data_IF_685760095445
#
_entry.id   IF_685760095445
#
_cell.length_a   1.000
_cell.length_b   1.000
_cell.length_c   1.000
_cell.angle_alpha   90.00
_cell.angle_beta   90.00
_cell.angle_gamma   90.00
#
_symmetry.space_group_name_H-M   'P 1'
#
loop_
_entity.id
_entity.type
_entity.pdbx_description
1 polymer ?
#
# COMPACT_ATOMS: atom_id res chain seq x y z
N UNK A 1 55.84 9.57 20.80
CA UNK A 1 54.44 9.10 20.64
C UNK A 1 53.86 9.27 19.31
N UNK A 2 54.08 7.35 19.14
CA UNK A 2 53.73 6.77 17.82
C UNK A 2 51.97 7.58 17.75
N UNK A 3 51.95 8.17 16.26
CA UNK A 3 50.46 8.40 15.87
C UNK A 3 49.58 7.24 15.57
N UNK A 4 49.17 6.55 16.54
CA UNK A 4 48.51 5.24 15.72
C UNK A 4 47.22 5.76 15.04
N UNK A 5 46.83 5.62 14.33
CA UNK A 5 45.57 5.27 13.15
C UNK A 5 44.79 4.59 13.59
N UNK A 6 44.06 4.96 14.31
CA UNK A 6 42.77 4.45 15.00
C UNK A 6 41.70 3.51 14.23
N UNK A 7 41.44 4.58 13.23
CA UNK A 7 40.82 3.45 12.15
C UNK A 7 41.41 2.05 11.49
N UNK A 8 42.47 2.10 11.07
CA UNK A 8 43.11 1.40 10.84
C UNK A 8 43.27 -0.06 11.66
N UNK A 9 43.92 0.31 12.80
CA UNK A 9 44.15 -0.44 14.08
C UNK A 9 42.82 -0.89 14.13
N UNK A 10 41.26 -0.66 14.07
CA UNK A 10 39.73 -1.07 14.57
C UNK A 10 40.05 -2.24 13.36
N UNK A 11 39.97 -1.75 12.43
CA UNK A 11 39.79 -2.62 10.92
C UNK A 11 40.13 -3.87 11.09
N UNK A 12 42.12 -3.85 11.37
CA UNK A 12 42.73 -5.45 11.41
C UNK A 12 41.72 -6.14 12.39
N UNK A 13 41.54 -5.38 13.98
CA UNK A 13 40.73 -5.83 14.98
C UNK A 13 39.29 -6.87 14.28
N UNK A 14 38.36 -6.11 13.50
CA UNK A 14 37.25 -6.77 12.83
C UNK A 14 37.42 -7.68 12.32
N UNK A 15 38.84 -7.04 11.35
CA UNK A 15 38.96 -8.49 10.08
C UNK A 15 39.40 -10.02 10.72
N UNK A 16 39.91 -9.98 11.70
CA UNK A 16 40.51 -11.14 12.49
C UNK A 16 39.95 -11.70 13.35
N UNK A 17 38.81 -10.73 13.67
CA UNK A 17 37.52 -11.64 14.53
C UNK A 17 36.64 -12.36 13.55
N UNK A 18 36.66 -11.72 12.40
CA UNK A 18 35.43 -12.19 11.43
C UNK A 18 36.07 -13.77 11.05
N UNK A 19 37.44 -13.54 10.73
CA UNK A 19 38.46 -14.97 10.31
C UNK A 19 38.03 -16.10 11.28
N UNK A 20 38.44 -15.92 12.71
CA UNK A 20 38.25 -16.37 13.77
C UNK A 20 37.03 -17.05 13.86
N UNK A 21 35.97 -16.16 14.08
CA UNK A 21 34.72 -16.57 14.35
C UNK A 21 34.47 -17.43 12.70
N UNK A 22 34.76 -17.31 11.83
CA UNK A 22 33.86 -17.97 10.58
C UNK A 22 34.80 -19.41 10.60
N UNK A 23 36.18 -19.50 10.89
CA UNK A 23 36.71 -20.51 11.12
C UNK A 23 36.06 -21.41 12.57
N UNK A 24 35.17 -21.27 13.30
CA UNK A 24 34.73 -21.87 14.77
C UNK A 24 35.88 -22.19 15.51
N UNK A 25 36.97 -20.80 15.35
CA UNK A 25 37.90 -21.37 16.14
C UNK A 25 37.42 -20.29 18.20
N UNK A 26 36.60 -19.65 17.75
CA UNK A 26 35.83 -18.76 18.93
C UNK A 26 34.55 -19.11 19.51
N UNK A 27 34.33 -19.77 20.83
CA UNK A 27 32.99 -19.66 21.22
C UNK A 27 32.86 -18.86 21.97
N UNK A 28 31.67 -18.27 22.16
CA UNK A 28 30.93 -17.00 23.24
C UNK A 28 29.89 -17.86 23.94
N UNK A 29 30.14 -17.55 25.29
CA UNK A 29 29.30 -18.33 26.27
C UNK A 29 28.66 -17.73 26.92
N UNK A 30 27.10 -17.33 27.58
CA UNK A 30 27.15 -16.46 27.75
C UNK A 30 26.94 -16.40 29.60
N UNK A 31 27.77 -15.24 30.35
CA UNK A 31 28.21 -15.23 31.87
C UNK A 31 27.11 -14.34 32.50
N UNK A 32 27.64 -14.42 33.83
CA UNK A 32 26.90 -13.09 34.55
C UNK A 32 27.75 -12.08 34.49
N UNK A 33 26.81 -11.06 33.87
CA UNK A 33 26.72 -9.57 33.41
C UNK A 33 27.96 -9.50 31.99
N UNK A 34 27.92 -10.73 30.90
CA UNK A 34 28.14 -10.84 29.38
C UNK A 34 28.66 -11.84 29.46
N UNK A 35 29.74 -12.21 28.53
CA UNK A 35 30.15 -13.64 27.85
C UNK A 35 31.40 -13.68 27.56
N UNK A 36 31.72 -14.88 28.36
CA UNK A 36 33.05 -15.73 28.13
C UNK A 36 32.99 -16.41 26.73
N UNK A 37 34.17 -15.50 26.77
CA UNK A 37 35.26 -15.92 24.71
C UNK A 37 35.91 -17.10 25.21
N UNK A 38 35.69 -18.42 24.58
CA UNK A 38 36.87 -19.38 24.63
C UNK A 38 37.77 -19.17 23.39
N UNK A 39 39.14 -19.12 23.20
CA UNK A 39 39.80 -18.80 21.79
C UNK A 39 40.85 -20.43 21.88
N UNK A 40 41.61 -20.61 21.10
CA UNK A 40 42.51 -22.01 20.86
C UNK A 40 43.49 -21.33 22.30
N UNK A 41 43.83 -20.50 22.46
CA UNK A 41 44.73 -20.32 23.42
C UNK A 41 44.75 -19.49 24.63
N UNK A 42 43.67 -19.28 24.99
CA UNK A 42 43.25 -18.89 26.54
C UNK A 42 41.54 -18.27 26.12
N UNK A 43 41.10 -17.94 27.40
CA UNK A 43 40.00 -18.01 27.82
C UNK A 43 39.67 -16.52 28.18
N UNK A 44 38.77 -15.39 27.75
CA UNK A 44 38.19 -14.04 28.16
C UNK A 44 36.81 -14.14 28.33
N UNK A 45 36.83 -12.89 29.26
CA UNK A 45 35.70 -12.20 29.55
C UNK A 45 35.30 -10.78 29.32
N UNK A 46 34.18 -10.74 28.28
CA UNK A 46 33.30 -9.70 28.30
C UNK A 46 32.47 -9.09 28.74
N UNK A 47 32.33 -7.89 29.78
CA UNK A 47 31.57 -7.43 30.58
C UNK A 47 30.73 -6.51 29.56
N UNK A 48 29.13 -6.42 29.83
CA UNK A 48 28.49 -5.24 29.59
C UNK A 48 27.91 -4.40 30.31
N UNK A 49 28.56 -3.44 30.27
CA UNK A 49 27.71 -2.50 31.38
C UNK A 49 26.33 -1.64 30.97
N UNK A 50 25.91 -1.20 32.02
CA UNK A 50 24.66 -0.58 31.41
C UNK A 50 24.30 0.78 31.06
N UNK A 51 25.41 1.15 30.58
CA UNK A 51 26.21 2.31 29.50
C UNK A 51 25.62 1.78 28.05
N UNK A 52 26.16 0.43 27.85
CA UNK A 52 26.20 -0.54 26.92
C UNK A 52 27.68 -0.32 26.54
N UNK A 53 28.45 0.23 27.14
CA UNK A 53 29.91 0.14 27.26
C UNK A 53 30.03 -1.25 27.38
N UNK A 54 31.82 -1.89 26.57
CA UNK A 54 31.95 -3.71 26.64
C UNK A 54 33.02 -3.14 27.06
N UNK A 55 33.59 -4.36 27.91
CA UNK A 55 35.29 -4.27 28.60
C UNK A 55 35.44 -5.61 28.20
N UNK A 56 37.05 -5.98 27.85
CA UNK A 56 37.15 -7.30 27.64
C UNK A 56 38.65 -7.69 28.65
N UNK A 57 38.64 -9.00 29.01
CA UNK A 57 39.64 -8.77 30.20
C UNK A 57 41.35 -9.03 29.61
N UNK A 58 41.25 -9.26 28.13
CA UNK A 58 42.45 -9.60 27.27
C UNK A 58 43.37 -8.23 27.35
N UNK A 59 44.39 -8.58 26.82
CA UNK A 59 45.62 -8.00 27.45
C UNK A 59 45.33 -6.30 25.82
N UNK A 60 45.02 -6.79 24.84
CA UNK A 60 44.68 -5.97 23.74
C UNK A 60 43.99 -4.77 24.41
N UNK A 61 42.72 -5.20 25.30
CA UNK A 61 41.89 -4.01 25.45
C UNK A 61 42.49 -3.57 26.79
N UNK A 62 43.35 -3.97 27.64
CA UNK A 62 43.72 -3.57 28.60
C UNK A 62 44.85 -2.27 28.07
N UNK A 63 45.36 -2.58 26.96
CA UNK A 63 46.47 -1.62 26.75
C UNK A 63 45.60 -0.30 25.34
N UNK A 64 44.59 -0.41 24.91
CA UNK A 64 44.26 -0.08 23.76
C UNK A 64 42.74 0.65 24.35
N UNK A 65 42.13 -0.20 25.52
CA UNK A 65 40.20 0.25 25.39
C UNK A 65 40.49 1.44 26.30
N UNK A 66 41.43 2.23 27.02
CA UNK A 66 41.23 3.37 27.13
C UNK A 66 41.50 4.33 25.89
N UNK A 67 41.96 4.43 25.00
CA UNK A 67 41.16 4.65 23.40
C UNK A 67 40.55 5.01 22.59
N UNK A 68 39.81 4.05 23.12
CA UNK A 68 38.35 4.00 22.70
C UNK A 68 38.46 2.63 21.28
N UNK A 69 39.47 2.02 21.42
CA UNK A 69 39.53 0.29 20.72
C UNK A 69 39.01 -0.42 21.23
N UNK A 70 38.13 -1.33 20.61
CA UNK A 70 37.78 -2.56 21.11
C UNK A 70 38.83 -3.51 20.71
N UNK A 71 38.53 -4.49 21.36
CA UNK A 71 39.80 -5.47 20.93
C UNK A 71 39.13 -6.46 19.89
N UNK A 72 39.88 -7.41 19.27
CA UNK A 72 38.98 -8.17 18.50
C UNK A 72 38.03 -8.87 19.03
N UNK A 73 38.37 -9.35 20.59
CA UNK A 73 36.89 -10.02 21.14
C UNK A 73 35.89 -9.45 21.09
N UNK A 74 35.73 -8.20 21.27
CA UNK A 74 34.19 -7.80 21.63
C UNK A 74 33.61 -7.16 19.98
N UNK A 75 34.87 -7.17 19.17
CA UNK A 75 34.10 -7.28 17.71
C UNK A 75 33.46 -8.27 17.06
N UNK A 76 33.84 -9.61 17.52
CA UNK A 76 33.48 -10.75 17.31
C UNK A 76 32.16 -11.28 17.89
N UNK A 77 32.25 -10.43 18.58
CA UNK A 77 30.94 -11.16 19.56
C UNK A 77 29.75 -10.80 18.77
N UNK A 78 28.69 -9.96 18.36
CA UNK A 78 27.99 -9.65 17.32
C UNK A 78 28.22 -10.52 16.22
N UNK A 79 28.96 -11.01 15.66
CA UNK A 79 29.19 -11.88 14.41
C UNK A 79 28.97 -13.39 14.97
N UNK A 80 29.36 -13.65 15.95
CA UNK A 80 29.45 -15.16 16.90
C UNK A 80 27.40 -15.53 16.23
N UNK A 81 26.43 -14.95 17.07
CA UNK A 81 25.32 -15.04 16.55
C UNK A 81 24.68 -13.60 16.69
N UNK A 82 24.06 -12.90 15.66
CA UNK A 82 23.08 -11.80 15.55
C UNK A 82 22.06 -11.94 16.33
N UNK A 83 21.48 -12.76 16.42
CA UNK A 83 20.33 -13.14 17.30
C UNK A 83 20.84 -12.93 19.01
N UNK A 84 21.54 -13.77 19.36
CA UNK A 84 21.72 -13.50 21.20
C UNK A 84 22.35 -12.47 21.79
N UNK A 85 23.34 -11.83 20.61
CA UNK A 85 24.13 -10.47 21.60
C UNK A 85 23.57 -9.69 21.84
N UNK A 86 22.37 -9.82 22.16
CA UNK A 86 21.37 -8.82 22.67
C UNK A 86 20.38 -9.72 23.83
N UNK A 87 20.97 -10.13 24.98
CA UNK A 87 19.71 -10.05 26.28
C UNK A 87 20.61 -10.30 27.32
N UNK A 88 20.66 -9.84 28.83
CA UNK A 88 19.39 -9.41 29.04
C UNK A 88 19.01 -8.34 30.36
N UNK A 89 18.01 -7.42 29.43
CA UNK A 89 17.65 -6.11 30.48
C UNK A 89 16.34 -5.37 30.07
N UNK A 90 15.29 -5.99 31.18
CA UNK A 90 14.29 -4.90 30.97
C UNK A 90 13.08 -4.05 30.00
N UNK A 91 11.94 -4.85 30.14
CA UNK A 91 11.44 -4.31 29.49
C UNK A 91 10.97 -3.09 29.41
N UNK A 92 11.28 -1.64 28.43
CA UNK A 92 10.85 -0.33 27.83
C UNK A 92 11.48 -0.47 26.28
N UNK A 93 10.88 0.19 25.51
CA UNK A 93 11.12 0.39 24.13
C UNK A 93 12.00 1.52 24.25
N UNK A 94 13.67 1.93 24.29
CA UNK A 94 14.09 3.23 23.64
C UNK A 94 14.85 3.00 22.48
N UNK A 95 14.36 3.42 21.73
CA UNK A 95 14.92 3.92 19.90
C UNK A 95 16.19 4.32 20.30
N UNK A 96 17.31 3.32 19.84
CA UNK A 96 18.67 3.32 18.82
C UNK A 96 19.10 2.34 18.82
N UNK A 97 19.17 1.64 17.60
CA UNK A 97 20.33 0.68 17.16
C UNK A 97 19.35 0.13 16.48
N UNK A 98 19.21 0.65 15.12
CA UNK A 98 18.64 0.07 13.64
C UNK A 98 19.87 -0.33 13.39
N UNK A 99 20.07 -1.60 12.95
CA UNK A 99 21.10 -1.91 11.64
C UNK A 99 20.04 -1.71 10.47
N UNK A 100 20.81 -0.38 9.88
CA UNK A 100 19.80 0.26 8.91
C UNK A 100 20.62 -0.43 7.47
N UNK A 101 20.11 -1.41 6.96
CA UNK A 101 20.02 -1.98 5.78
C UNK A 101 19.65 -0.45 4.71
N UNK A 102 21.12 -0.03 4.76
CA UNK A 102 20.59 1.12 3.87
C UNK A 102 19.52 0.74 2.46
N UNK A 103 19.55 1.72 2.23
CA UNK A 103 18.64 1.53 0.28
C UNK A 103 19.30 1.12 -0.57
N UNK A 104 20.71 1.89 -0.31
CA UNK A 104 21.51 1.28 -1.64
C UNK A 104 22.38 0.30 -1.82
N UNK A 105 21.88 -0.64 -0.22
CA UNK A 105 22.27 -1.79 -0.48
C UNK A 105 21.45 -2.64 -0.94
N UNK A 106 20.34 -2.79 -0.70
CA UNK A 106 18.99 -3.39 -0.99
C UNK A 106 18.56 -3.41 -2.77
N UNK A 107 19.47 -2.03 -3.10
CA UNK A 107 19.29 -1.86 -4.90
C UNK A 107 20.47 -2.63 -5.15
N UNK A 108 21.09 -3.07 -4.97
CA UNK A 108 22.21 -3.79 -5.81
C UNK A 108 22.17 -5.30 -6.22
N UNK A 109 21.34 -5.52 -5.33
CA UNK A 109 21.49 -7.32 -5.10
C UNK A 109 20.24 -8.44 -5.70
N UNK A 110 19.14 -6.87 -5.33
CA UNK A 110 17.51 -7.51 -5.48
C UNK A 110 17.12 -7.54 -7.16
N UNK A 111 16.39 -8.36 -7.64
CA UNK A 111 15.53 -7.68 -8.55
C UNK A 111 14.29 -7.72 -7.87
N UNK A 112 13.13 -6.87 -8.25
CA UNK A 112 11.99 -5.86 -8.09
C UNK A 112 10.80 -6.70 -8.95
N UNK A 113 10.06 -7.13 -7.91
CA UNK A 113 8.63 -7.64 -8.53
C UNK A 113 7.38 -7.14 -8.17
N UNK A 114 6.89 -6.44 -9.18
CA UNK A 114 5.18 -5.80 -8.57
C UNK A 114 4.06 -6.87 -8.83
N UNK A 115 3.66 -7.28 -7.55
CA UNK A 115 2.54 -8.22 -7.29
C UNK A 115 1.43 -7.64 -6.76
N UNK A 116 0.01 -8.00 -7.48
CA UNK A 116 -1.35 -7.97 -6.98
C UNK A 116 -1.43 -8.68 -5.22
N UNK A 117 -1.74 -7.84 -4.69
CA UNK A 117 -2.81 -9.01 -3.67
C UNK A 117 -3.90 -8.62 -3.60
N UNK A 118 -4.37 -10.10 -3.24
CA UNK A 118 -6.24 -10.67 -3.39
C UNK A 118 -6.78 -9.38 -3.46
N UNK A 119 -6.55 -8.54 -2.13
CA UNK A 119 -7.32 -7.23 -2.10
C UNK A 119 -6.59 -6.12 -2.59
N UNK A 120 -6.29 -6.02 -3.81
CA UNK A 120 -5.47 -5.15 -5.19
C UNK A 120 -4.58 -4.55 -4.72
N UNK A 121 -4.11 -4.48 -2.96
CA UNK A 121 -2.49 -4.06 -2.83
C UNK A 121 -1.35 -3.95 -3.64
N UNK A 122 -1.26 -3.09 -4.72
CA UNK A 122 -0.08 -2.97 -5.35
C UNK A 122 1.20 -3.07 -4.12
N UNK A 123 1.97 -4.13 -4.61
CA UNK A 123 3.07 -4.35 -3.54
C UNK A 123 4.05 -4.63 -4.54
N UNK A 124 5.33 -3.97 -4.16
CA UNK A 124 6.48 -4.14 -4.59
C UNK A 124 7.59 -5.14 -3.93
N UNK A 125 7.61 -6.17 -4.13
CA UNK A 125 8.51 -7.52 -3.25
C UNK A 125 10.39 -7.17 -3.94
N UNK A 126 10.92 -7.32 -3.10
CA UNK A 126 12.11 -7.42 -3.50
C UNK A 126 12.63 -8.73 -3.65
N UNK A 127 13.17 -9.26 -4.50
CA UNK A 127 13.68 -10.98 -5.30
C UNK A 127 15.02 -10.99 -4.86
N UNK A 128 15.38 -12.01 -4.25
CA UNK A 128 16.90 -12.24 -4.39
C UNK A 128 17.39 -13.30 -5.53
N UNK A 129 18.28 -12.48 -6.16
CA UNK A 129 19.46 -13.05 -7.76
C UNK A 129 19.50 -14.56 -7.44
N UNK A 130 19.77 -14.73 -5.92
CA UNK A 130 20.96 -15.96 -5.23
C UNK A 130 19.83 -17.14 -5.35
N UNK A 131 18.79 -17.17 -4.75
CA UNK A 131 18.28 -18.05 -4.30
C UNK A 131 16.27 -18.11 -4.71
N UNK A 132 15.82 -18.88 -4.96
CA UNK A 132 14.43 -18.34 -5.40
C UNK A 132 13.25 -18.00 -4.51
N UNK A 133 12.70 -17.59 -4.13
CA UNK A 133 11.28 -17.46 -2.64
C UNK A 133 10.72 -18.79 -2.77
N UNK A 134 10.56 -19.18 -1.26
CA UNK A 134 10.08 -20.64 -1.27
C UNK A 134 8.75 -19.97 -1.02
N UNK A 135 7.73 -21.02 -1.09
CA UNK A 135 6.07 -20.98 -1.07
C UNK A 135 5.49 -20.17 -0.09
N UNK A 136 5.81 -20.72 1.47
CA UNK A 136 5.76 -20.82 2.78
C UNK A 136 6.56 -19.63 3.03
N UNK A 137 7.34 -18.67 2.49
CA UNK A 137 8.01 -17.27 2.21
C UNK A 137 7.23 -15.96 1.76
N UNK A 138 6.54 -16.55 0.57
CA UNK A 138 6.03 -15.78 -0.21
C UNK A 138 4.06 -15.86 0.36
N UNK A 139 3.67 -16.90 1.25
CA UNK A 139 2.32 -16.74 1.55
C UNK A 139 2.22 -16.15 3.03
N UNK A 140 4.33 -16.19 3.66
CA UNK A 140 3.95 -14.97 4.91
C UNK A 140 4.08 -13.75 4.40
N UNK A 141 4.83 -13.23 3.24
CA UNK A 141 4.92 -12.02 3.01
C UNK A 141 3.54 -11.64 2.78
N UNK A 142 2.67 -12.56 1.62
CA UNK A 142 1.19 -11.96 1.50
C UNK A 142 0.32 -11.73 2.93
N UNK A 143 0.44 -12.68 3.94
CA UNK A 143 -0.14 -12.68 4.80
C UNK A 143 -0.10 -10.68 5.89
N UNK A 144 1.88 -10.83 5.68
CA UNK A 144 1.85 -9.64 6.40
C UNK A 144 1.44 -8.52 5.61
N UNK A 145 1.46 -8.73 4.23
CA UNK A 145 0.24 -6.97 3.49
C UNK A 145 -1.22 -7.01 3.98
N UNK A 146 -1.89 -8.29 4.15
CA UNK A 146 -3.06 -8.76 4.67
C UNK A 146 -2.93 -7.75 6.32
N UNK A 147 -2.80 -8.10 7.35
CA UNK A 147 -1.91 -7.74 8.52
C UNK A 147 -1.71 -6.47 8.56
N UNK A 148 -1.21 -5.42 7.57
CA UNK A 148 -1.13 -4.32 7.33
C UNK A 148 -2.66 -3.32 7.24
N UNK A 149 -3.39 -4.17 6.34
CA UNK A 149 -4.46 -3.86 5.35
C UNK A 149 -5.50 -3.97 6.93
N UNK A 150 -5.42 -5.02 7.55
CA UNK A 150 -5.83 -4.96 8.75
C UNK A 150 -6.22 -4.20 10.14
N UNK A 151 -4.23 -3.61 10.14
CA UNK A 151 -3.95 -2.65 10.64
C UNK A 151 -4.28 -1.16 10.60
N UNK A 152 -4.81 -1.09 9.29
CA UNK A 152 -6.19 0.42 8.78
C UNK A 152 -5.11 0.71 7.63
N UNK A 153 -3.41 0.39 7.59
CA UNK A 153 -2.75 1.16 6.45
C UNK A 153 -3.76 0.40 5.12
N UNK A 154 -3.95 1.62 4.18
CA UNK A 154 -4.86 1.87 2.96
C UNK A 154 -3.83 1.37 1.75
N UNK A 155 -4.27 0.48 1.11
CA UNK A 155 -3.42 0.45 -0.38
C UNK A 155 -3.80 1.73 -1.47
N UNK A 156 -4.28 2.61 -0.78
CA UNK A 156 -4.43 3.60 -1.44
C UNK A 156 -4.47 4.97 -0.48
N UNK A 157 -2.51 4.65 -0.40
CA UNK A 157 -2.17 6.50 0.14
C UNK A 157 -2.17 6.74 -0.65
N UNK A 158 -3.25 8.04 -0.77
CA UNK A 158 -3.04 8.88 -2.50
C UNK A 158 -1.51 9.75 -2.16
N UNK A 159 -0.20 8.76 -2.50
CA UNK A 159 0.83 9.41 -3.22
C UNK A 159 0.55 9.74 -4.13
N UNK A 160 1.29 10.91 -4.80
CA UNK A 160 1.40 11.69 -5.87
C UNK A 160 1.88 10.37 -6.72
N UNK A 161 1.63 9.88 -8.25
CA UNK A 161 2.75 9.22 -8.96
C UNK A 161 3.52 9.65 -9.59
N UNK A 162 4.47 9.57 -10.22
CA UNK A 162 5.24 10.48 -10.82
C UNK A 162 4.73 11.34 -11.83
N UNK A 163 4.97 12.47 -11.59
CA UNK A 163 4.36 13.61 -12.74
C UNK A 163 2.75 13.70 -12.41
N UNK A 164 2.24 13.79 -11.28
CA UNK A 164 1.57 14.43 -10.73
C UNK A 164 1.37 15.34 -10.14
N UNK A 165 0.28 15.93 -10.08
CA UNK A 165 0.51 17.39 -8.67
C UNK A 165 -0.68 17.36 -8.43
N UNK A 166 -0.76 17.91 -6.83
CA UNK A 166 -2.21 17.99 -5.63
C UNK A 166 -2.05 19.54 -6.13
N UNK A 167 -3.18 20.13 -6.10
CA UNK A 167 -3.96 21.90 -6.54
C UNK A 167 -4.80 21.34 -5.76
N UNK A 168 -5.36 22.47 -4.65
CA UNK A 168 -6.30 23.07 -3.83
C UNK A 168 -6.99 24.40 -4.75
N UNK A 169 -8.40 23.68 -5.19
CA UNK A 169 -9.49 23.84 -6.09
C UNK A 169 -10.30 24.35 -5.07
N UNK A 170 -10.84 25.94 -5.38
CA UNK A 170 -11.57 27.01 -4.40
C UNK A 170 -13.08 27.33 -4.95
N UNK A 171 -12.61 27.14 -6.80
CA UNK A 171 -13.93 27.77 -7.33
C UNK A 171 -14.28 26.93 -8.47
N UNK A 172 -15.51 26.69 -9.04
CA UNK A 172 -15.67 25.99 -10.04
C UNK A 172 -16.46 26.59 -11.33
N UNK A 173 -16.77 26.56 -12.28
CA UNK A 173 -17.52 26.47 -13.67
C UNK A 173 -18.11 25.99 -14.30
N UNK A 174 -19.42 25.96 -14.34
CA UNK A 174 -20.03 24.27 -15.33
C UNK A 174 -19.70 25.17 -16.98
N UNK A 175 -19.75 24.64 -17.98
CA UNK A 175 -19.60 24.37 -19.20
C UNK A 175 -20.74 23.46 -20.18
N UNK A 176 -21.26 23.74 -20.95
CA UNK A 176 -21.40 22.32 -21.92
C UNK A 176 -20.36 22.75 -22.88
N UNK A 177 -19.85 21.09 -23.48
CA UNK A 177 -19.06 20.79 -24.85
C UNK A 177 -20.15 20.08 -25.73
N UNK A 178 -20.61 20.86 -26.91
CA UNK A 178 -21.03 19.96 -27.58
C UNK A 178 -20.24 19.42 -28.96
N UNK A 179 -20.28 17.87 -28.70
CA UNK A 179 -19.83 16.37 -29.38
C UNK A 179 -20.08 16.46 -31.02
N UNK A 180 -19.79 16.00 -31.42
CA UNK A 180 -19.86 15.95 -33.36
C UNK A 180 -21.13 15.27 -33.34
N UNK A 181 -21.64 14.38 -32.44
CA UNK A 181 -23.28 13.96 -32.61
C UNK A 181 -24.04 15.13 -31.83
N UNK A 182 -24.16 15.95 -31.78
CA UNK A 182 -25.01 17.05 -31.54
C UNK A 182 -25.30 17.04 -30.09
N UNK A 183 -24.61 15.74 -29.29
CA UNK A 183 -24.91 15.64 -27.43
C UNK A 183 -24.07 16.56 -27.15
N UNK A 184 -24.20 16.84 -25.81
CA UNK A 184 -23.69 18.06 -24.93
C UNK A 184 -23.43 16.94 -23.93
N UNK A 185 -22.02 16.96 -23.71
CA UNK A 185 -20.94 17.02 -22.45
C UNK A 185 -21.00 18.28 -21.26
N UNK A 186 -21.43 17.14 -20.70
CA UNK A 186 -20.95 18.36 -19.24
C UNK A 186 -19.28 18.62 -18.50
N UNK A 187 -19.00 19.87 -18.53
CA UNK A 187 -17.56 20.28 -18.49
C UNK A 187 -17.85 21.18 -17.41
N UNK A 188 -16.66 20.74 -16.34
CA UNK A 188 -15.91 21.73 -15.20
C UNK A 188 -14.86 22.05 -15.26
N UNK A 189 -14.71 23.43 -15.48
CA UNK A 189 -13.22 23.98 -15.08
C UNK A 189 -13.05 24.46 -13.96
N UNK A 190 -12.17 23.91 -13.48
CA UNK A 190 -11.50 23.84 -11.94
C UNK A 190 -10.44 25.25 -11.76
N UNK A 191 -11.03 25.82 -10.75
CA UNK A 191 -9.73 27.13 -10.41
C UNK A 191 -9.17 27.04 -8.85
N UNK A 192 -7.78 27.45 -8.72
CA UNK A 192 -7.03 27.32 -7.52
C UNK A 192 -7.63 28.12 -6.61
N UNK A 193 -7.46 28.08 -5.67
CA UNK A 193 -8.30 29.00 -4.33
C UNK A 193 -6.98 30.41 -4.96
N UNK A 194 -5.71 30.39 -5.21
CA UNK A 194 -4.79 31.02 -5.03
C UNK A 194 -4.86 31.92 -6.27
N UNK A 195 -5.30 31.75 -7.31
CA UNK A 195 -5.03 31.94 -8.91
C UNK A 195 -7.04 32.62 -9.22
N UNK A 196 -6.53 32.94 -10.77
CA UNK A 196 -7.66 33.15 -11.27
C UNK A 196 -8.02 32.99 -12.27
N UNK A 197 -6.91 32.04 -13.11
CA UNK A 197 -7.08 31.01 -13.85
C UNK A 197 -7.52 29.41 -14.06
N UNK A 198 -8.22 28.92 -14.92
CA UNK A 198 -7.95 27.70 -14.79
C UNK A 198 -7.26 26.80 -14.57
N UNK A 199 -7.13 26.11 -13.62
CA UNK A 199 -6.38 25.09 -13.73
C UNK A 199 -6.45 23.78 -14.65
N UNK A 200 -7.02 22.95 -14.52
CA UNK A 200 -7.10 21.58 -15.60
C UNK A 200 -9.17 21.84 -15.76
N UNK A 201 -9.87 21.29 -16.48
CA UNK A 201 -11.41 21.30 -16.81
C UNK A 201 -11.35 19.31 -16.88
N UNK A 202 -12.11 18.97 -16.45
CA UNK A 202 -13.06 17.74 -16.08
C UNK A 202 -13.96 17.71 -17.21
N UNK A 203 -13.98 16.94 -17.94
CA UNK A 203 -15.61 16.23 -18.25
C UNK A 203 -16.20 14.98 -18.11
N UNK A 204 -17.16 15.46 -17.85
CA UNK A 204 -18.45 14.41 -16.71
C UNK A 204 -19.17 13.63 -18.21
N UNK A 205 -18.17 12.38 -18.73
CA UNK A 205 -19.14 12.07 -19.62
C UNK A 205 -19.78 11.06 -19.08
N UNK A 206 -19.97 10.35 -17.97
CA UNK A 206 -20.44 9.40 -17.24
C UNK A 206 -21.23 9.64 -15.83
N UNK A 207 -22.35 9.17 -15.44
CA UNK A 207 -22.95 9.52 -13.94
C UNK A 207 -22.41 9.40 -13.31
N UNK A 208 -21.17 8.23 -13.06
CA UNK A 208 -19.83 8.19 -12.03
C UNK A 208 -19.42 9.58 -12.01
N UNK A 209 -19.05 10.12 -12.93
CA UNK A 209 -17.96 11.36 -12.82
C UNK A 209 -18.87 12.55 -12.32
N UNK A 210 -20.07 12.88 -12.55
CA UNK A 210 -21.28 13.60 -12.02
C UNK A 210 -21.03 13.35 -10.52
N UNK A 211 -21.36 12.27 -9.89
CA UNK A 211 -21.44 11.70 -8.73
C UNK A 211 -20.20 12.01 -7.52
N UNK A 212 -19.23 11.21 -8.54
CA UNK A 212 -17.77 11.97 -8.00
C UNK A 212 -17.47 13.55 -7.79
N UNK A 213 -17.94 14.01 -8.67
CA UNK A 213 -17.52 16.01 -8.66
C UNK A 213 -18.69 16.15 -7.71
N UNK A 214 -20.06 15.78 -7.43
CA UNK A 214 -20.90 16.10 -6.76
C UNK A 214 -20.30 16.12 -4.80
N UNK A 215 -20.32 14.55 -4.89
CA UNK A 215 -19.65 14.02 -3.65
C UNK A 215 -18.40 15.26 -2.89
N UNK A 216 -17.31 15.20 -4.18
CA UNK A 216 -16.08 16.09 -3.73
C UNK A 216 -16.34 17.26 -3.31
N UNK A 217 -17.09 18.10 -4.57
CA UNK A 217 -17.49 19.51 -3.97
C UNK A 217 -18.59 19.69 -2.64
N UNK A 218 -19.28 19.35 -2.49
CA UNK A 218 -20.50 19.01 -2.02
C UNK A 218 -21.87 20.16 -2.86
N UNK A 219 -21.68 19.88 -3.58
CA UNK A 219 -22.05 20.78 -4.66
C UNK A 219 -23.15 20.07 -5.85
N UNK A 220 -24.39 20.56 -6.34
CA UNK A 220 -25.12 19.57 -7.27
C UNK A 220 -24.39 20.28 -8.57
N UNK A 221 -24.37 19.60 -9.87
CA UNK A 221 -23.80 20.29 -10.94
C UNK A 221 -25.03 21.06 -11.73
N UNK A 222 -26.49 20.35 -11.05
CA UNK A 222 -27.61 21.00 -11.93
C UNK A 222 -28.00 23.10 -11.03
N UNK A 223 -27.51 23.01 -9.94
CA UNK A 223 -27.78 24.18 -9.18
C UNK A 223 -26.65 25.35 -9.81
N UNK A 224 -25.78 24.82 -10.64
CA UNK A 224 -24.64 25.73 -11.23
C UNK A 224 -24.78 26.29 -12.19
N UNK A 225 -24.84 27.48 -12.55
CA UNK A 225 -25.21 28.45 -13.83
C UNK A 225 -24.49 27.85 -14.63
N UNK A 226 -25.29 27.95 -16.39
CA UNK A 226 -24.23 27.25 -17.48
C UNK A 226 -23.51 27.90 -17.67
N UNK A 227 -22.79 28.79 -18.35
CA UNK A 227 -21.65 29.38 -19.40
C UNK A 227 -21.83 28.81 -20.57
N UNK A 228 -22.37 29.54 -21.53
CA UNK A 228 -22.20 28.69 -22.96
C UNK A 228 -21.30 29.80 -23.56
N UNK A 229 -20.23 30.35 -22.98
CA UNK A 229 -19.25 30.73 -24.02
C UNK A 229 -18.01 29.65 -23.93
N UNK A 230 -17.30 29.50 -25.35
CA UNK A 230 -15.94 28.42 -25.73
C UNK A 230 -15.09 29.26 -24.77
N UNK A 231 -14.86 30.14 -24.37
CA UNK A 231 -13.80 30.80 -23.38
C UNK A 231 -13.35 30.50 -22.31
N UNK A 232 -12.40 30.32 -21.49
CA UNK A 232 -12.11 30.24 -20.58
C UNK A 232 -12.27 31.54 -19.47
N UNK A 233 -13.17 31.34 -18.30
CA UNK A 233 -13.31 32.65 -17.69
C UNK A 233 -12.02 32.99 -16.51
N UNK A 234 -11.78 34.33 -16.71
CA UNK A 234 -10.63 34.78 -16.21
C UNK A 234 -11.08 35.33 -14.63
N UNK A 235 -11.34 34.51 -13.90
CA UNK A 235 -12.07 35.22 -12.50
C UNK A 235 -11.45 36.90 -12.01
N UNK A 236 -12.38 37.54 -11.68
CA UNK A 236 -12.48 39.17 -10.94
C UNK A 236 -12.00 39.83 -12.31
N UNK A 237 -11.96 39.35 -13.41
CA UNK A 237 -11.30 40.28 -14.86
C UNK A 237 -12.94 41.44 -15.38
N UNK A 238 -13.82 40.29 -15.16
CA UNK A 238 -14.93 40.38 -15.73
C UNK A 238 -16.51 40.15 -14.87
N UNK A 239 -17.24 41.27 -14.41
CA UNK A 239 -17.93 41.08 -13.38
C UNK A 239 -19.14 40.30 -13.74
N UNK A 240 -19.81 40.55 -15.21
CA UNK A 240 -20.77 39.91 -16.14
C UNK A 240 -20.60 38.47 -16.56
N UNK A 241 -19.27 37.79 -16.04
CA UNK A 241 -18.65 36.44 -16.44
C UNK A 241 -18.48 36.19 -15.01
N UNK A 242 -18.13 36.53 -14.10
CA UNK A 242 -18.01 35.90 -12.10
C UNK A 242 -19.25 35.86 -12.01
N UNK A 243 -20.80 36.38 -12.44
CA UNK A 243 -21.68 35.50 -12.11
C UNK A 243 -21.83 34.08 -11.89
N UNK A 244 -20.84 33.56 -13.50
CA UNK A 244 -21.07 31.89 -13.54
C UNK A 244 -19.89 31.22 -12.67
N UNK A 245 -18.88 31.68 -12.03
CA UNK A 245 -18.18 31.00 -11.06
C UNK A 245 -18.45 30.90 -9.85
N UNK A 246 -18.81 29.54 -9.13
CA UNK A 246 -19.28 29.55 -8.20
C UNK A 246 -18.23 29.05 -7.24
N UNK A 247 -18.23 29.73 -6.08
CA UNK A 247 -17.05 29.54 -4.65
C UNK A 247 -17.81 28.13 -4.23
N UNK A 248 -16.71 27.40 -4.05
CA UNK A 248 -17.15 25.95 -3.04
C UNK A 248 -17.23 26.38 -1.40
N UNK A 249 -17.60 25.92 -1.25
CA UNK A 249 -18.16 26.08 0.57
C UNK A 249 -16.97 25.39 1.16
N UNK A 250 -16.37 25.22 0.42
CA UNK A 250 -14.92 23.81 1.73
C UNK A 250 -13.61 24.06 0.36
N UNK A 251 -12.49 24.40 0.20
CA UNK A 251 -12.11 23.85 -0.70
C UNK A 251 -11.50 22.33 -1.13
N UNK A 252 -11.30 21.69 -2.49
CA UNK A 252 -11.41 20.42 -2.70
C UNK A 252 -9.97 20.27 -3.21
N UNK A 253 -9.37 19.21 -3.07
CA UNK A 253 -8.11 18.90 -3.24
C UNK A 253 -8.22 17.71 -4.76
N UNK A 254 -7.45 17.88 -5.92
CA UNK A 254 -7.35 17.28 -7.05
C UNK A 254 -6.00 17.16 -7.33
N UNK A 255 -5.60 15.90 -7.84
CA UNK A 255 -4.72 15.11 -8.48
C UNK A 255 -4.98 15.60 -10.07
N UNK A 256 -4.08 16.03 -11.08
CA UNK A 256 -3.32 15.94 -12.01
C UNK A 256 -2.21 16.20 -12.53
N UNK A 257 -2.10 15.66 -13.61
CA UNK A 257 -0.73 15.77 -14.71
C UNK A 257 -0.73 15.85 -15.91
N UNK A 258 0.69 16.47 -15.99
CA UNK A 258 1.10 16.96 -17.76
C UNK A 258 0.16 15.66 -18.90
N UNK A 259 -0.34 16.74 -20.08
CA UNK A 259 -1.01 15.29 -20.99
C UNK A 259 0.45 15.03 -21.55
N UNK A 260 0.68 13.80 -22.15
CA UNK A 260 1.75 13.12 -22.43
C UNK A 260 1.28 12.95 -24.22
N UNK A 261 0.71 13.98 -24.98
CA UNK A 261 -0.57 14.33 -26.12
C UNK A 261 0.02 15.67 -26.27
N UNK A 262 0.41 16.51 -25.27
CA UNK A 262 0.63 18.41 -25.45
C UNK A 262 1.84 18.16 -26.12
N UNK A 263 2.27 18.33 -27.28
CA UNK A 263 3.59 18.82 -27.77
C UNK A 263 3.90 19.85 -28.10
N UNK A 264 3.58 20.98 -27.54
CA UNK A 264 4.33 22.43 -26.70
C UNK A 264 3.69 23.47 -26.92
N UNK A 265 3.68 25.11 -26.78
CA UNK A 265 3.28 25.50 -26.97
C UNK A 265 2.15 25.90 -27.86
N UNK A 266 2.17 25.51 -29.09
CA UNK A 266 0.95 25.57 -30.19
C UNK A 266 0.25 24.51 -30.22
N UNK A 267 0.28 23.31 -29.22
CA UNK A 267 -1.00 22.49 -28.90
C UNK A 267 -1.83 22.92 -28.66
N UNK A 268 -3.25 23.12 -29.75
CA UNK A 268 -4.31 23.44 -28.77
C UNK A 268 -5.58 22.86 -29.27
N UNK A 269 -5.17 21.44 -29.71
CA UNK A 269 -5.70 20.07 -30.03
C UNK A 269 -5.98 19.86 -28.36
N UNK A 270 -4.35 19.67 -27.64
CA UNK A 270 -4.72 19.03 -26.55
C UNK A 270 -4.42 19.46 -25.55
N UNK A 271 -5.64 19.03 -24.60
CA UNK A 271 -5.43 20.32 -23.25
C UNK A 271 -4.11 19.58 -22.49
N UNK A 272 -3.25 20.77 -22.04
CA UNK A 272 -2.01 20.87 -21.24
C UNK A 272 -2.15 20.06 -19.92
N UNK A 273 -3.02 19.84 -19.23
CA UNK A 273 -3.06 18.86 -17.89
C UNK A 273 -4.18 18.01 -18.08
N UNK A 274 -4.13 16.92 -17.62
CA UNK A 274 -4.89 16.31 -17.20
C UNK A 274 -5.51 15.80 -15.63
N UNK A 275 -6.79 15.78 -15.79
CA UNK A 275 -7.43 15.86 -14.58
C UNK A 275 -7.12 14.08 -13.87
N UNK A 276 -6.60 13.76 -13.04
CA UNK A 276 -6.58 12.40 -12.33
C UNK A 276 -8.07 11.81 -11.41
N UNK A 277 -7.95 12.73 -10.58
CA UNK A 277 -8.52 12.28 -9.45
C UNK A 277 -8.70 13.26 -8.54
N UNK A 278 -10.04 13.13 -7.62
CA UNK A 278 -10.30 13.82 -6.22
C UNK A 278 -9.35 13.51 -4.82
N UNK A 279 -8.76 13.67 -3.86
CA UNK A 279 -8.07 13.60 -3.17
C UNK A 279 -8.77 13.12 -2.06
N UNK A 280 -10.02 14.00 -1.70
CA UNK A 280 -10.88 13.84 -0.85
C UNK A 280 -12.63 13.75 -1.02
N UNK A 281 -12.46 13.33 -1.62
CA UNK A 281 -14.27 12.29 -1.92
C UNK A 281 -14.27 11.58 -1.22
N UNK A 282 -14.89 12.09 0.07
CA UNK A 282 -15.53 11.17 1.15
C UNK A 282 -16.66 10.22 0.40
N UNK A 283 -15.84 9.10 0.01
CA UNK A 283 -16.83 8.01 -0.70
C UNK A 283 -18.05 8.03 -0.97
N UNK A 284 -18.50 8.42 -2.14
CA UNK A 284 -20.05 8.60 -1.67
C UNK A 284 -20.95 7.62 -0.77
N UNK A 285 -21.67 8.20 -0.22
CA UNK A 285 -22.36 7.18 0.68
C UNK A 285 -23.46 6.40 0.15
N UNK A 286 -23.11 5.42 -1.49
CA UNK A 286 -23.18 4.43 -2.23
C UNK A 286 -22.62 3.25 -1.26
N UNK A 287 -23.12 2.84 -0.29
CA UNK A 287 -21.87 1.32 0.36
C UNK A 287 -22.50 0.61 -0.97
N UNK A 288 -21.88 0.40 -2.10
CA UNK A 288 -21.24 -0.54 -2.83
C UNK A 288 -20.05 0.08 -3.53
N UNK A 289 -19.04 -0.36 -2.50
CA UNK A 289 -17.67 -0.99 -2.96
C UNK A 289 -18.03 -2.23 -3.22
N UNK A 290 -18.26 -2.46 -4.80
CA UNK A 290 -18.46 -3.71 -5.27
C UNK A 290 -16.89 -4.26 -5.16
N UNK A 291 -16.65 -4.52 -4.39
CA UNK A 291 -15.32 -5.11 -4.27
C UNK A 291 -15.70 -6.91 -4.84
N UNK A 292 -14.80 -7.42 -5.68
CA UNK A 292 -15.50 -8.63 -6.48
C UNK A 292 -15.81 -9.25 -4.69
N UNK A 293 -16.96 -10.29 -5.12
CA UNK A 293 -17.82 -11.06 -4.16
C UNK A 293 -16.60 -12.39 -3.05
N UNK A 294 -15.91 -12.72 -4.95
CA UNK A 294 -14.40 -13.29 -4.54
C UNK A 294 -13.78 -13.34 -3.22
N UNK A 295 -13.38 -12.26 -2.66
CA UNK A 295 -12.53 -11.69 -2.12
C UNK A 295 -12.73 -11.95 -0.63
N UNK A 296 -14.16 -12.24 0.14
CA UNK A 296 -13.98 -12.06 1.85
C UNK A 296 -14.39 -13.84 1.96
N UNK A 297 -15.35 -14.07 1.18
CA UNK A 297 -15.73 -15.66 1.45
C UNK A 297 -14.98 -17.03 1.63
N UNK A 298 -14.58 -17.62 2.24
CA UNK A 298 -13.91 -18.64 1.72
C UNK A 298 -14.94 -19.92 0.89
N UNK A 299 -14.05 -20.94 0.70
CA UNK A 299 -15.35 -21.84 -0.08
C UNK A 299 -15.85 -22.51 1.24
N UNK A 300 -15.41 -22.68 2.29
CA UNK A 300 -16.65 -23.31 3.24
C UNK A 300 -17.31 -22.34 4.01
N UNK A 301 -16.49 -21.16 4.08
CA UNK A 301 -17.98 -19.89 4.15
C UNK A 301 -19.24 -20.00 2.80
N UNK A 302 -18.98 -19.97 1.67
CA UNK A 302 -19.50 -20.27 0.48
C UNK A 302 -20.65 -21.24 0.89
N UNK A 303 -20.51 -22.71 0.89
CA UNK A 303 -20.41 -24.08 1.27
C UNK A 303 -21.96 -23.46 2.11
N UNK A 304 -21.23 -22.45 3.44
CA UNK A 304 -22.89 -22.76 4.80
C UNK A 304 -23.69 -22.01 4.52
N UNK A 305 -23.61 -20.88 3.12
CA UNK A 305 -24.73 -19.89 3.07
C UNK A 305 -25.88 -20.30 2.59
N UNK A 306 -27.13 -20.22 3.45
CA UNK A 306 -28.57 -20.67 3.40
C UNK A 306 -29.21 -20.28 1.38
N UNK A 307 -29.41 -20.84 0.88
CA UNK A 307 -30.02 -20.45 -0.70
C UNK A 307 -31.49 -19.33 0.21
N UNK A 308 -31.58 -18.41 -0.52
CA UNK A 308 -32.60 -17.56 -0.41
C UNK A 308 -33.97 -17.39 -0.78
N UNK A 309 -33.81 -18.38 -1.97
CA UNK A 309 -35.24 -19.19 -2.56
C UNK A 309 -35.17 -20.27 -3.12
N UNK A 310 -36.37 -21.00 -3.51
CA UNK A 310 -36.77 -22.12 -3.70
C UNK A 310 -37.09 -22.16 -5.16
N UNK A 311 -37.48 -23.52 -5.97
CA UNK A 311 -38.04 -23.29 -7.12
C UNK A 311 -39.61 -23.72 -7.61
N UNK A 312 -40.02 -23.62 -8.60
CA UNK A 312 -41.73 -24.48 -8.38
C UNK A 312 -41.42 -25.97 -8.56
N UNK A 313 -40.54 -26.52 -8.51
CA UNK A 313 -40.60 -27.87 -8.15
C UNK A 313 -39.24 -28.63 -7.24
N UNK A 314 -38.67 -27.35 -6.88
CA UNK A 314 -37.92 -27.78 -5.49
C UNK A 314 -38.32 -26.83 -4.53
N UNK A 315 -39.12 -26.11 -3.90
CA UNK A 315 -39.61 -25.49 -2.96
C UNK A 315 -38.34 -25.09 -1.53
N UNK A 316 -38.44 -27.05 -1.13
CA UNK A 316 -37.30 -27.14 -0.03
C UNK A 316 -36.28 -26.53 -0.58
N UNK A 317 -35.68 -26.19 -1.41
CA UNK A 317 -34.32 -25.63 -1.55
C UNK A 317 -34.04 -24.22 -0.57
N UNK A 318 -35.00 -23.18 -0.46
CA UNK A 318 -35.06 -22.01 0.47
C UNK A 318 -34.70 -22.89 1.61
N UNK A 319 -33.68 -22.26 2.30
CA UNK A 319 -33.15 -22.36 3.44
C UNK A 319 -32.06 -23.55 3.73
N UNK A 320 -31.91 -24.27 2.81
CA UNK A 320 -30.91 -25.41 2.76
C UNK A 320 -29.39 -24.69 2.42
N UNK A 321 -28.31 -25.24 2.93
CA UNK A 321 -27.16 -24.54 2.55
C UNK A 321 -26.58 -25.10 0.87
N UNK A 322 -26.03 -23.87 0.50
CA UNK A 322 -25.65 -24.34 -1.09
C UNK A 322 -24.44 -25.21 -1.48
N UNK A 323 -24.12 -25.74 -0.63
CA UNK A 323 -23.02 -27.18 -0.70
C UNK A 323 -24.48 -27.96 -0.60
N UNK A 324 -25.61 -28.29 0.26
CA UNK A 324 -26.87 -29.28 0.13
C UNK A 324 -27.20 -28.96 -1.28
N UNK A 325 -27.56 -27.89 -1.90
CA UNK A 325 -28.27 -28.05 -2.89
C UNK A 325 -27.30 -27.91 -3.98
N UNK A 326 -25.67 -27.59 -4.23
CA UNK A 326 -25.10 -28.07 -5.23
C UNK A 326 -25.00 -29.53 -5.67
N UNK A 327 -25.05 -30.38 -4.53
CA UNK A 327 -25.26 -31.82 -4.47
C UNK A 327 -26.15 -32.78 -5.28
N UNK A 328 -27.75 -31.53 -5.44
CA UNK A 328 -29.06 -32.09 -6.11
C UNK A 328 -28.74 -32.29 -7.42
N UNK A 329 -29.44 -32.99 -8.20
CA UNK A 329 -29.54 -32.95 -9.73
C UNK A 329 -29.50 -31.29 -10.38
N UNK A 330 -30.59 -30.80 -10.02
CA UNK A 330 -31.01 -29.37 -10.64
C UNK A 330 -30.17 -28.36 -9.87
N UNK A 331 -29.05 -28.40 -8.49
CA UNK A 331 -28.30 -27.78 -7.76
C UNK A 331 -27.40 -26.67 -8.23
N UNK A 332 -26.73 -27.38 -9.86
CA UNK A 332 -26.17 -26.19 -10.41
C UNK A 332 -26.92 -25.54 -11.01
N UNK A 333 -27.81 -25.71 -11.84
CA UNK A 333 -28.87 -24.75 -12.22
C UNK A 333 -29.58 -23.72 -11.35
N UNK A 334 -29.53 -23.79 -9.94
CA UNK A 334 -30.06 -22.99 -9.08
C UNK A 334 -28.56 -21.84 -8.54
N UNK A 335 -27.53 -22.71 -9.06
CA UNK A 335 -26.13 -21.57 -8.59
C UNK A 335 -26.02 -20.66 -9.81
N UNK A 336 -26.23 -21.11 -11.17
CA UNK A 336 -26.60 -20.47 -11.86
C UNK A 336 -26.93 -19.39 -12.26
N UNK A 337 -28.21 -19.40 -11.53
CA UNK A 337 -29.52 -18.51 -11.67
C UNK A 337 -28.76 -17.70 -10.23
N UNK A 338 -28.30 -17.69 -9.47
CA UNK A 338 -27.72 -16.90 -8.27
C UNK A 338 -26.92 -16.33 -8.70
N UNK A 339 -25.55 -16.73 -9.47
CA UNK A 339 -24.52 -16.49 -9.76
C UNK A 339 -24.65 -15.45 -11.39
N UNK A 340 -25.97 -15.26 -12.02
CA UNK A 340 -25.99 -14.90 -12.93
C UNK A 340 -26.63 -13.27 -13.00
N UNK A 341 -26.76 -12.68 -13.85
CA UNK A 341 -27.22 -11.43 -14.23
C UNK A 341 -29.01 -11.08 -14.05
N UNK A 342 -29.49 -12.00 -14.26
CA UNK A 342 -30.95 -12.56 -13.42
C UNK A 342 -31.45 -12.45 -12.39
N UNK A 343 -31.00 -13.34 -11.41
CA UNK A 343 -30.75 -12.52 -9.81
C UNK A 343 -30.41 -11.71 -9.36
N UNK A 344 -31.38 -10.41 -9.09
CA UNK A 344 -31.10 -9.23 -8.63
C UNK A 344 -31.85 -9.54 -7.05
N UNK A 345 -30.38 -9.28 -5.90
CA UNK A 345 -31.45 -9.21 -4.72
C UNK A 345 -31.90 -7.66 -4.32
N UNK A 346 -31.71 -6.75 -4.85
CA UNK A 346 -32.72 -5.67 -4.60
C UNK A 346 -32.48 -5.20 -3.25
N UNK A 347 -30.58 -5.25 -3.11
CA UNK A 347 -30.42 -5.05 -1.78
C UNK A 347 -30.50 -5.79 -0.46
N UNK A 348 -31.10 -6.87 0.20
CA UNK A 348 -31.26 -7.92 0.41
C UNK A 348 -29.37 -8.24 0.38
N UNK A 349 -29.16 -8.20 1.61
CA UNK A 349 -27.85 -9.07 2.42
C UNK A 349 -27.77 -10.10 2.12
N UNK A 350 -28.70 -10.91 2.51
CA UNK A 350 -28.30 -11.94 2.15
C UNK A 350 -28.67 -13.11 1.12
N UNK A 351 -29.20 -12.17 0.16
CA UNK A 351 -29.24 -12.60 -1.36
C UNK A 351 -28.26 -12.16 -2.29
N UNK A 352 -27.06 -11.38 -2.00
CA UNK A 352 -25.75 -11.03 -2.26
C UNK A 352 -25.11 -11.82 -2.08
N UNK A 353 -25.38 -12.37 -0.57
CA UNK A 353 -23.95 -13.25 -0.12
C UNK A 353 -24.64 -14.55 -0.70
N UNK A 354 -25.50 -15.08 -0.51
CA UNK A 354 -25.86 -16.13 -1.82
C UNK A 354 -25.24 -16.09 -3.27
N UNK A 355 -25.61 -14.71 -4.02
CA UNK A 355 -25.07 -14.76 -5.00
C UNK A 355 -23.14 -14.64 -4.92
N UNK A 356 -23.02 -14.36 -3.93
CA UNK A 356 -21.42 -13.80 -3.72
C UNK A 356 -20.89 -15.98 -3.61
N UNK A 357 -21.40 -16.17 -2.79
CA UNK A 357 -20.87 -18.27 -2.33
C UNK A 357 -21.17 -18.85 -3.95
N UNK A 358 -22.61 -18.48 -4.64
CA UNK A 358 -22.72 -19.17 -6.13
C UNK A 358 -21.74 -19.18 -7.00
N UNK A 359 -21.05 -17.89 -6.69
CA UNK A 359 -19.97 -17.71 -8.11
C UNK A 359 -19.06 -18.19 -7.67
N UNK A 360 -18.48 -18.91 -6.30
CA UNK A 360 -17.37 -19.38 -5.84
C UNK A 360 -17.32 -21.15 -5.93
N UNK A 361 -18.59 -21.22 -5.58
CA UNK A 361 -19.30 -22.62 -5.80
C UNK A 361 -19.17 -23.07 -7.76
N UNK A 362 -19.15 -22.66 -8.17
CA UNK A 362 -19.79 -22.95 -9.88
C UNK A 362 -18.31 -22.54 -9.94
N UNK A 363 -17.37 -21.89 -9.87
CA UNK A 363 -15.78 -22.21 -10.65
C UNK A 363 -14.97 -23.60 -9.64
N UNK A 364 -15.20 -23.90 -8.25
CA UNK A 364 -14.99 -24.75 -8.32
C UNK A 364 -15.60 -26.26 -8.18
N UNK A 365 -16.52 -26.24 -9.34
CA UNK A 365 -17.49 -27.57 -9.49
C UNK A 365 -16.97 -27.41 -11.23
N UNK A 366 -16.64 -26.95 -11.66
CA UNK A 366 -15.75 -26.89 -13.44
C UNK A 366 -14.95 -28.26 -13.45
N UNK A 367 -14.64 -28.90 -14.41
CA UNK A 367 -13.64 -29.87 -14.44
C UNK A 367 -12.97 -29.39 -14.82
N UNK A 368 -11.15 -29.90 -14.25
CA UNK A 368 -10.06 -29.29 -14.21
C UNK A 368 -9.32 -28.96 -15.43
#
# INVERSE_FOLDING_TARGET
MQRFDIPFEHQKRQQSAEEAVAQGLWEFLPAAGGWQVRTPRDTYVIRLFEDGSKTCTCLDHRRYGAFGLDCKHICGLPLWNPQEATAPASTQPTEKGVNRMTTENLVRECGWVKLFHPSSAQVTIPLSLEKPILVAEAQALMASVTSLLQAGFSVEMPCLEDGEHEEEIGFVVRRAKVNSDESETPVVDLYPVNANFRRVAKYLNEETDVREFEAACSLSLQTMPLYEGDNTIERGKNPKLDKYVVALKRPVKIVWKFNPRYEGENDKKNPKRMFVRWVNGAPAPDGNVVLSPSMWLSLEDAMAVPCPMGSKSHPEYKGMTLDQVAKTEDGRKVLEYLAGDTYRPNGDKNGQKAKAAATILLASLQPA
#
